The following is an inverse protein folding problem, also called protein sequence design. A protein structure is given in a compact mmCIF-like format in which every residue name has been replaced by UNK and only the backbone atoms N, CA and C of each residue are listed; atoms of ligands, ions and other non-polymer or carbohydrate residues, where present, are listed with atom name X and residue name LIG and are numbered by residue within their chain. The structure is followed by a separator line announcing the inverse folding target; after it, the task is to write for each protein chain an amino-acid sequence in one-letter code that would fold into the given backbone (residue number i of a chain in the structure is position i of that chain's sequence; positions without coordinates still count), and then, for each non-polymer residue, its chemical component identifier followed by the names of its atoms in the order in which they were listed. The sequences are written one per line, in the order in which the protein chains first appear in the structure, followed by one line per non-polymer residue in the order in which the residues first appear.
data_IF_258259645723
#
_entry.id   IF_258259645723
#
_cell.length_a   1.000
_cell.length_b   1.000
_cell.length_c   1.000
_cell.angle_alpha   90.00
_cell.angle_beta   90.00
_cell.angle_gamma   90.00
#
_symmetry.space_group_name_H-M   'P 1'
#
loop_
_entity.id
_entity.type
_entity.pdbx_description
1 polymer ?
#
# COMPACT_ATOMS: atom_id res chain seq x y z
N UNK A 1 -2.63 -69.45 18.67
CA UNK A 1 -2.66 -68.94 20.17
C UNK A 1 -4.16 -67.96 20.36
N UNK A 2 -5.32 -68.44 19.91
CA UNK A 2 -5.91 -68.05 21.61
C UNK A 2 -5.74 -66.80 21.86
N UNK A 3 -6.77 -66.02 22.23
CA UNK A 3 -8.11 -65.76 22.96
C UNK A 3 -7.80 -64.87 23.92
N UNK A 4 -8.50 -63.31 23.10
CA UNK A 4 -9.99 -63.28 24.03
C UNK A 4 -9.96 -62.12 24.98
N UNK A 5 -10.37 -61.18 25.19
CA UNK A 5 -11.58 -59.94 26.37
C UNK A 5 -11.62 -61.06 27.39
N UNK A 6 -11.52 -59.51 28.64
CA UNK A 6 -12.22 -59.79 29.33
C UNK A 6 -12.53 -58.27 30.21
N UNK A 7 -13.77 -57.78 30.04
CA UNK A 7 -14.20 -56.31 30.23
C UNK A 7 -14.97 -57.03 31.95
N UNK A 8 -15.15 -56.65 33.17
CA UNK A 8 -15.80 -56.64 34.20
C UNK A 8 -16.72 -55.27 34.47
N UNK A 9 -18.04 -54.98 34.42
CA UNK A 9 -18.84 -54.15 35.11
C UNK A 9 -19.55 -55.43 36.73
N UNK A 10 -19.95 -54.58 37.47
CA UNK A 10 -20.61 -53.90 38.10
C UNK A 10 -20.84 -53.84 39.10
N UNK A 11 -21.37 -52.98 40.12
CA UNK A 11 -22.35 -53.25 40.93
C UNK A 11 -23.01 -52.02 41.87
N UNK A 12 -23.86 -51.20 41.58
CA UNK A 12 -25.08 -51.30 42.87
C UNK A 12 -25.41 -51.20 43.86
N UNK A 13 -25.47 -50.09 44.79
CA UNK A 13 -26.43 -49.57 45.92
C UNK A 13 -26.66 -48.84 45.92
N UNK A 14 -28.50 -48.72 46.35
CA UNK A 14 -29.17 -47.66 46.59
C UNK A 14 -28.90 -47.29 48.28
N UNK A 15 -29.27 -45.86 49.07
CA UNK A 15 -30.39 -45.35 49.54
C UNK A 15 -30.05 -44.09 49.23
N UNK A 16 -31.33 -43.62 49.42
CA UNK A 16 -32.19 -42.02 49.60
C UNK A 16 -31.74 -41.14 50.51
N UNK A 17 -31.67 -39.68 50.77
CA UNK A 17 -32.62 -38.76 51.37
C UNK A 17 -31.65 -37.73 51.38
N UNK A 18 -32.97 -36.43 50.77
CA UNK A 18 -33.44 -35.17 50.17
C UNK A 18 -32.54 -34.22 51.65
N UNK A 19 -32.22 -33.36 50.91
CA UNK A 19 -31.64 -31.74 51.44
C UNK A 19 -31.28 -30.88 50.58
N UNK A 20 -31.78 -29.73 49.85
CA UNK A 20 -31.42 -28.62 49.47
C UNK A 20 -29.87 -27.88 49.80
N UNK A 21 -29.07 -28.04 48.93
CA UNK A 21 -28.28 -26.87 48.78
C UNK A 21 -27.75 -26.09 47.51
N UNK A 22 -28.45 -25.07 47.27
CA UNK A 22 -28.16 -24.28 45.84
C UNK A 22 -26.55 -23.38 45.66
N UNK A 23 -26.46 -24.79 45.33
CA UNK A 23 -24.39 -24.16 44.56
C UNK A 23 -24.47 -23.42 42.93
N UNK A 24 -24.19 -22.05 43.65
CA UNK A 24 -24.04 -20.91 42.72
C UNK A 24 -23.06 -20.93 41.95
N UNK A 25 -23.59 -20.53 40.51
CA UNK A 25 -23.05 -20.61 39.43
C UNK A 25 -22.12 -19.37 39.08
N UNK A 26 -20.91 -19.17 39.61
CA UNK A 26 -19.67 -18.04 39.65
C UNK A 26 -19.19 -18.19 37.82
N UNK A 27 -20.37 -17.82 37.08
CA UNK A 27 -19.24 -17.48 35.79
C UNK A 27 -17.97 -16.50 36.05
N UNK A 28 -16.75 -17.21 36.06
CA UNK A 28 -15.77 -15.90 35.91
C UNK A 28 -15.69 -15.01 34.62
N UNK A 29 -15.98 -13.89 34.83
CA UNK A 29 -15.70 -13.41 33.48
C UNK A 29 -14.89 -12.99 33.17
N UNK A 30 -13.62 -13.60 32.91
CA UNK A 30 -11.94 -13.35 32.59
C UNK A 30 -12.02 -11.16 31.58
N UNK A 31 -12.11 -10.37 32.45
CA UNK A 31 -11.89 -9.11 31.45
C UNK A 31 -10.37 -9.02 30.69
N UNK A 32 -10.41 -9.63 29.64
CA UNK A 32 -9.12 -9.40 28.80
C UNK A 32 -9.06 -7.79 28.69
N UNK A 33 -8.19 -7.66 29.43
CA UNK A 33 -8.00 -6.03 29.22
C UNK A 33 -7.04 -5.92 27.63
N UNK A 34 -7.75 -5.08 27.18
CA UNK A 34 -7.48 -4.60 25.61
C UNK A 34 -6.37 -3.71 25.75
N UNK A 35 -5.24 -3.73 25.69
CA UNK A 35 -4.12 -2.62 25.51
C UNK A 35 -4.28 -1.83 24.40
N UNK A 36 -4.75 -1.25 23.67
CA UNK A 36 -4.68 0.08 22.90
C UNK A 36 -3.18 0.35 22.68
N UNK A 37 -2.54 0.20 22.14
CA UNK A 37 -0.91 0.83 21.54
C UNK A 37 -1.70 1.84 20.64
N UNK A 38 -1.34 2.91 21.11
CA UNK A 38 -1.48 3.78 19.62
C UNK A 38 -0.16 3.98 18.92
N UNK A 39 -0.33 3.56 17.64
CA UNK A 39 1.11 3.94 16.70
C UNK A 39 0.92 5.26 16.38
N UNK A 40 2.01 5.93 16.72
CA UNK A 40 2.10 7.03 15.91
C UNK A 40 2.57 6.64 14.58
N UNK A 41 1.82 7.65 13.32
CA UNK A 41 2.33 6.80 11.93
C UNK A 41 2.70 8.89 11.57
N UNK A 42 4.07 8.15 11.38
CA UNK A 42 4.14 9.73 10.46
C UNK A 42 3.82 10.04 9.31
N UNK A 43 3.62 11.14 8.22
CA UNK A 43 2.79 11.23 7.42
C UNK A 43 3.52 12.70 6.94
N UNK A 44 3.53 12.35 5.42
CA UNK A 44 4.12 13.60 3.96
C UNK A 44 3.09 13.90 3.61
N UNK A 45 2.53 15.34 3.81
CA UNK A 45 1.42 15.98 3.16
C UNK A 45 2.13 17.04 1.97
N UNK A 46 1.31 16.76 1.13
CA UNK A 46 1.95 18.56 -0.38
C UNK A 46 0.54 18.46 -1.11
N UNK A 47 0.51 19.73 -1.28
CA UNK A 47 -0.64 20.46 -2.00
C UNK A 47 -0.05 21.04 -2.84
N UNK A 48 -0.60 21.25 -4.24
CA UNK A 48 0.23 21.97 -5.35
C UNK A 48 -1.34 22.54 -6.34
N UNK A 49 -1.34 23.87 -6.15
CA UNK A 49 -2.48 24.14 -7.49
C UNK A 49 -2.09 24.59 -8.50
N UNK A 50 -2.60 24.49 -9.55
CA UNK A 50 -2.63 24.67 -11.12
C UNK A 50 -3.51 25.46 -11.76
N UNK A 51 -3.82 26.07 -12.61
CA UNK A 51 -4.82 26.06 -13.97
C UNK A 51 -4.35 25.50 -15.24
N UNK A 52 -6.02 24.90 -15.90
CA UNK A 52 -5.90 23.93 -17.21
C UNK A 52 -7.28 24.78 -17.35
N UNK A 53 -7.63 24.28 -18.89
CA UNK A 53 -8.97 24.34 -19.29
C UNK A 53 -10.42 23.75 -18.39
N UNK A 54 -10.13 23.33 -16.88
CA UNK A 54 -11.22 22.98 -16.68
C UNK A 54 -11.00 24.29 -15.69
N UNK A 55 -10.50 25.45 -15.30
CA UNK A 55 -10.13 26.13 -14.35
C UNK A 55 -8.96 25.79 -12.84
N UNK A 56 -9.46 26.48 -11.51
CA UNK A 56 -8.74 26.14 -10.89
C UNK A 56 -8.77 24.74 -10.04
N UNK A 57 -7.52 23.60 -10.39
CA UNK A 57 -7.04 22.67 -9.66
C UNK A 57 -6.41 22.40 -8.76
N UNK A 58 -6.94 21.53 -7.46
CA UNK A 58 -5.87 21.72 -6.19
C UNK A 58 -5.22 20.18 -6.16
N UNK A 59 -4.07 19.96 -6.81
CA UNK A 59 -3.82 18.60 -6.29
C UNK A 59 -3.40 18.45 -4.39
N UNK A 60 -3.63 17.12 -3.85
CA UNK A 60 -3.52 16.90 -2.73
C UNK A 60 -2.94 15.54 -2.38
N UNK A 61 -1.22 15.10 -1.99
CA UNK A 61 -0.70 14.15 -1.91
C UNK A 61 -0.40 13.69 -0.33
N UNK A 62 -0.91 12.70 0.35
CA UNK A 62 -0.66 12.10 1.75
C UNK A 62 0.02 11.06 1.51
N UNK A 63 0.88 10.86 1.64
CA UNK A 63 1.39 8.96 2.32
C UNK A 63 1.91 9.43 3.64
N UNK A 64 1.05 7.95 3.94
CA UNK A 64 1.23 7.80 5.42
C UNK A 64 2.38 6.61 5.97
N UNK A 65 2.80 6.43 6.94
CA UNK A 65 3.88 6.26 7.81
C UNK A 65 5.01 5.59 6.42
N UNK A 66 5.53 6.55 5.47
CA UNK A 66 6.82 6.64 4.35
C UNK A 66 7.86 6.19 5.12
N UNK A 67 8.83 5.73 4.30
CA UNK A 67 10.24 5.57 4.45
C UNK A 67 10.73 7.44 4.96
N UNK A 68 11.72 7.01 5.74
CA UNK A 68 12.59 8.26 6.28
C UNK A 68 14.11 8.04 5.87
N UNK A 69 14.44 8.94 4.96
CA UNK A 69 16.07 8.26 4.92
C UNK A 69 16.52 8.85 6.26
N UNK A 70 16.20 9.75 7.11
CA UNK A 70 17.18 9.99 8.81
C UNK A 70 16.61 9.00 9.35
N UNK A 71 15.74 8.00 9.47
CA UNK A 71 15.36 7.14 10.06
C UNK A 71 16.01 5.28 9.44
N UNK A 72 16.18 4.68 10.26
CA UNK A 72 16.86 3.40 9.86
C UNK A 72 14.94 2.49 9.55
N UNK A 73 14.32 3.22 9.82
CA UNK A 73 12.14 2.79 9.16
C UNK A 73 12.52 2.27 8.26
N UNK A 74 12.27 0.88 7.83
CA UNK A 74 12.45 0.43 6.05
C UNK A 74 10.81 -0.75 6.66
N UNK A 75 10.14 -0.95 7.25
CA UNK A 75 9.14 -1.38 8.04
C UNK A 75 8.39 -0.87 8.69
N UNK A 76 6.73 -1.42 9.15
CA UNK A 76 5.61 -1.02 9.54
C UNK A 76 4.37 -2.13 9.48
N UNK A 77 3.48 -1.39 10.15
CA UNK A 77 2.10 -2.02 10.08
C UNK A 77 1.14 -1.62 9.08
N UNK A 78 1.51 -0.09 8.06
CA UNK A 78 0.70 0.05 7.65
C UNK A 78 1.58 1.02 6.40
N UNK A 79 1.32 0.79 5.10
CA UNK A 79 2.10 2.14 4.38
C UNK A 79 1.05 2.32 3.25
N UNK A 80 0.65 3.79 3.06
CA UNK A 80 -0.04 4.03 1.82
C UNK A 80 0.03 5.31 1.55
N UNK A 81 -0.43 5.79 0.39
CA UNK A 81 -0.36 7.00 -0.87
C UNK A 81 -1.92 6.96 -0.83
N UNK A 82 -2.54 8.96 -0.74
CA UNK A 82 -3.50 9.00 -1.18
C UNK A 82 -3.42 9.89 -1.78
N UNK A 83 -4.25 10.26 -3.04
CA UNK A 83 -3.84 11.07 -3.96
C UNK A 83 -5.67 11.49 -4.50
N UNK A 84 -5.33 13.49 -4.22
CA UNK A 84 -6.68 13.37 -4.37
C UNK A 84 -6.44 14.80 -5.18
N UNK A 85 -7.42 15.00 -6.42
CA UNK A 85 -7.16 16.58 -6.96
C UNK A 85 -9.06 16.92 -6.58
N UNK A 86 -8.96 18.07 -6.04
CA UNK A 86 -10.28 18.87 -6.69
C UNK A 86 -10.19 20.26 -7.34
N UNK A 87 -11.29 20.20 -8.29
CA UNK A 87 -11.46 21.15 -9.10
C UNK A 87 -13.20 21.41 -9.38
N UNK A 88 -13.22 22.40 -10.25
CA UNK A 88 -14.80 22.83 -10.72
C UNK A 88 -15.90 21.39 -11.24
N UNK A 89 -15.23 20.42 -12.00
CA UNK A 89 -15.82 19.32 -11.98
C UNK A 89 -15.99 17.91 -10.81
N UNK A 90 -15.19 18.54 -9.93
CA UNK A 90 -15.51 18.29 -8.65
C UNK A 90 -14.57 16.90 -7.79
N UNK A 91 -14.51 16.05 -7.26
CA UNK A 91 -13.53 15.90 -6.65
C UNK A 91 -12.95 14.25 -6.73
N UNK A 92 -11.45 13.90 -7.32
CA UNK A 92 -11.26 12.21 -8.16
C UNK A 92 -10.09 12.05 -6.79
N UNK A 93 -10.48 10.79 -5.98
CA UNK A 93 -9.38 10.47 -5.20
C UNK A 93 -9.07 9.18 -5.37
N UNK A 94 -7.67 8.45 -5.18
CA UNK A 94 -7.44 7.26 -5.26
C UNK A 94 -6.44 7.06 -3.92
N UNK A 95 -6.44 5.83 -3.29
CA UNK A 95 -5.64 5.25 -2.74
C UNK A 95 -4.96 4.11 -2.87
N UNK A 96 -3.86 4.31 -2.36
CA UNK A 96 -2.72 3.05 -3.05
C UNK A 96 -2.32 2.11 -1.25
N UNK A 97 -2.45 1.34 -0.92
CA UNK A 97 -2.17 0.52 0.60
C UNK A 97 -0.84 -0.03 0.03
N UNK A 98 0.15 -0.28 0.56
CA UNK A 98 1.21 -1.27 -0.02
C UNK A 98 0.96 -2.22 0.63
N UNK A 99 0.83 -3.61 0.08
CA UNK A 99 0.24 -5.02 0.50
C UNK A 99 1.93 -5.44 1.54
N UNK A 100 2.83 -4.99 1.59
CA UNK A 100 4.06 -5.57 2.58
C UNK A 100 4.38 -4.28 3.19
N UNK A 101 4.01 -3.73 4.22
CA UNK A 101 4.39 -2.98 4.99
C UNK A 101 5.22 -3.29 5.73
N UNK A 102 5.41 -4.66 6.26
CA UNK A 102 6.65 -4.91 6.98
C UNK A 102 7.67 -5.13 6.15
N UNK A 103 8.07 -5.02 4.99
CA UNK A 103 9.32 -5.88 4.45
C UNK A 103 9.37 -4.66 3.45
N UNK A 104 8.51 -3.54 3.07
CA UNK A 104 8.97 -2.37 2.55
C UNK A 104 7.89 -1.35 2.97
N UNK A 105 8.54 0.36 3.03
CA UNK A 105 7.44 0.89 3.27
C UNK A 105 7.26 2.22 2.21
N UNK A 106 6.83 2.81 1.70
CA UNK A 106 6.51 3.83 0.16
C UNK A 106 7.53 4.80 0.56
N UNK A 107 8.62 5.17 -0.19
CA UNK A 107 9.10 6.30 -0.41
C UNK A 107 9.08 6.99 -1.03
N UNK A 108 8.75 8.39 -0.43
CA UNK A 108 8.05 9.60 -1.37
C UNK A 108 8.77 10.45 -1.76
N UNK A 109 9.24 11.58 -3.29
CA UNK A 109 10.06 12.27 -3.23
C UNK A 109 9.57 13.42 -3.36
N UNK A 110 8.68 14.57 -2.92
CA UNK A 110 7.66 15.44 -3.11
C UNK A 110 8.19 16.62 -4.49
N UNK A 111 9.19 16.70 -4.70
CA UNK A 111 9.95 17.49 -5.57
C UNK A 111 9.12 16.54 -7.39
N UNK A 112 9.65 15.58 -7.08
CA UNK A 112 9.25 14.87 -8.44
C UNK A 112 7.83 14.98 -8.67
N UNK A 113 6.41 15.50 -7.56
CA UNK A 113 5.32 15.82 -7.98
C UNK A 113 5.87 17.01 -9.84
N UNK A 114 4.89 16.45 -10.75
CA UNK A 114 5.40 17.16 -12.21
C UNK A 114 3.57 17.37 -12.56
N UNK A 115 3.33 18.18 -12.89
CA UNK A 115 2.36 18.61 -13.60
C UNK A 115 2.61 19.01 -15.14
N UNK A 116 1.65 18.22 -16.18
CA UNK A 116 1.87 18.25 -17.06
C UNK A 116 0.88 18.70 -18.73
N UNK A 117 1.28 19.81 -19.25
CA UNK A 117 -0.01 20.14 -19.88
C UNK A 117 0.18 19.27 -21.40
N UNK A 118 -1.02 19.07 -21.78
CA UNK A 118 -1.39 18.05 -22.72
C UNK A 118 -2.79 18.70 -23.54
N UNK A 119 -2.16 20.01 -24.08
CA UNK A 119 -3.19 21.04 -25.54
C UNK A 119 -4.04 21.27 -24.50
N UNK A 120 -3.74 21.96 -23.05
CA UNK A 120 -4.48 22.59 -22.08
C UNK A 120 -5.28 22.21 -21.14
N UNK A 121 -5.25 20.61 -21.14
CA UNK A 121 -5.39 19.28 -20.42
C UNK A 121 -4.29 19.56 -19.41
N UNK A 122 -4.10 19.51 -17.92
CA UNK A 122 -3.01 19.11 -16.61
C UNK A 122 -3.17 17.60 -16.94
N UNK A 123 -1.46 16.88 -16.57
CA UNK A 123 -2.01 15.85 -15.78
C UNK A 123 -1.25 15.72 -14.62
N UNK A 124 -1.71 15.77 -13.56
CA UNK A 124 -0.84 15.60 -12.54
C UNK A 124 -0.27 14.17 -12.19
N UNK A 125 1.34 14.21 -12.27
CA UNK A 125 1.92 12.74 -12.03
C UNK A 125 2.45 12.46 -10.58
N UNK A 126 2.36 11.83 -10.20
CA UNK A 126 3.01 11.50 -8.46
C UNK A 126 3.66 10.28 -8.84
N UNK A 127 5.14 10.34 -8.69
CA UNK A 127 5.98 8.88 -8.72
C UNK A 127 6.05 9.00 -6.85
N UNK A 128 5.77 7.43 -6.81
CA UNK A 128 6.46 6.81 -5.78
C UNK A 128 6.99 5.75 -5.66
N UNK A 129 8.03 5.63 -4.86
CA UNK A 129 9.14 4.45 -4.98
C UNK A 129 8.89 3.44 -3.41
N UNK A 130 10.07 2.71 -2.96
CA UNK A 130 10.05 1.55 -2.35
C UNK A 130 11.27 1.77 -1.66
N UNK A 131 11.35 2.05 0.26
CA UNK A 131 12.86 1.57 0.63
C UNK A 131 12.49 -0.09 1.07
N UNK A 132 13.28 -0.74 1.51
CA UNK A 132 13.59 -2.17 1.77
C UNK A 132 13.49 -3.53 1.50
N UNK A 133 13.73 -4.45 1.51
CA UNK A 133 14.60 -5.90 1.23
C UNK A 133 14.15 -6.49 0.44
N UNK A 134 12.38 -6.51 0.18
CA UNK A 134 11.57 -7.13 -0.08
C UNK A 134 11.32 -7.32 -1.94
N UNK A 135 12.00 -5.75 -2.40
CA UNK A 135 11.69 -6.17 -3.77
C UNK A 135 11.85 -6.83 -4.46
N UNK A 136 11.02 -7.61 -5.88
CA UNK A 136 11.08 -8.92 -6.21
C UNK A 136 12.44 -8.55 -7.61
N UNK A 137 12.31 -7.63 -7.78
CA UNK A 137 13.37 -7.34 -8.90
C UNK A 137 14.40 -5.92 -8.61
N UNK A 138 15.29 -5.53 -9.09
CA UNK A 138 16.57 -4.86 -9.24
C UNK A 138 15.91 -3.69 -8.59
N UNK A 139 14.91 -2.43 -9.32
CA UNK A 139 13.93 -1.97 -8.98
C UNK A 139 12.99 -1.49 -9.36
N UNK A 140 12.23 -1.06 -8.69
CA UNK A 140 10.76 -0.92 -8.59
C UNK A 140 9.96 0.64 -9.04
N UNK A 141 9.44 1.21 -9.73
CA UNK A 141 8.25 2.47 -9.26
C UNK A 141 6.97 2.60 -9.66
N UNK A 142 6.36 3.57 -8.80
CA UNK A 142 5.20 3.83 -8.72
C UNK A 142 4.73 4.48 -9.33
N UNK A 143 3.19 4.82 -10.15
CA UNK A 143 2.69 6.16 -10.39
C UNK A 143 0.82 5.97 -10.24
N UNK A 144 0.73 7.29 -9.58
CA UNK A 144 -0.67 7.30 -9.68
C UNK A 144 -0.82 8.50 -10.53
N UNK A 145 -1.40 8.90 -11.55
CA UNK A 145 -2.01 9.64 -12.34
C UNK A 145 -3.05 9.94 -12.40
N UNK A 146 -3.46 11.16 -12.51
CA UNK A 146 -4.94 12.00 -12.25
C UNK A 146 -4.65 13.12 -13.76
N UNK A 147 -5.71 12.68 -14.49
CA UNK A 147 -5.67 13.07 -16.02
C UNK A 147 -7.18 13.01 -16.31
N UNK A 148 -8.26 14.15 -16.35
CA UNK A 148 -9.47 14.18 -17.01
C UNK A 148 -10.33 13.98 -16.24
N UNK A 149 -9.82 14.32 -15.06
CA UNK A 149 -10.85 13.77 -13.50
C UNK A 149 -10.98 12.46 -13.31
N UNK A 150 -9.69 11.30 -13.65
CA UNK A 150 -9.73 9.87 -13.33
C UNK A 150 -8.55 9.93 -13.07
N UNK A 151 -8.45 8.68 -12.27
CA UNK A 151 -7.37 8.26 -11.39
C UNK A 151 -6.92 7.24 -12.35
N UNK A 152 -5.76 6.97 -12.33
CA UNK A 152 -4.72 5.81 -12.91
C UNK A 152 -3.79 5.38 -11.84
N UNK A 153 -3.38 3.92 -11.38
CA UNK A 153 -2.54 3.88 -10.75
C UNK A 153 -1.38 2.72 -11.97
N UNK A 154 -0.38 2.79 -11.55
CA UNK A 154 0.52 1.59 -12.04
C UNK A 154 1.38 1.36 -11.48
N UNK A 155 2.31 -0.24 -11.56
CA UNK A 155 3.49 -0.43 -11.12
C UNK A 155 4.45 -0.64 -12.44
N UNK A 156 5.59 -0.33 -12.20
CA UNK A 156 7.03 -0.48 -13.45
C UNK A 156 7.81 -1.45 -12.23
N UNK A 157 8.03 -2.59 -12.48
CA UNK A 157 9.75 -3.54 -12.43
C UNK A 157 10.25 -2.99 -13.40
N UNK A 158 11.86 -2.68 -12.82
CA UNK A 158 12.58 -2.69 -13.99
C UNK A 158 14.08 -4.30 -13.01
N UNK A 159 15.19 -4.22 -14.03
CA UNK A 159 16.03 -4.64 -14.40
C UNK A 159 17.31 -3.77 -14.47
N UNK A 160 17.83 -3.82 -13.31
CA UNK A 160 19.37 -3.08 -13.50
C UNK A 160 20.31 -3.42 -12.96
N UNK A 161 21.24 -4.28 -14.21
CA UNK A 161 22.44 -4.88 -13.88
C UNK A 161 23.26 -4.27 -13.52
N UNK A 162 24.79 -4.69 -13.42
CA UNK A 162 25.62 -3.83 -12.85
C UNK A 162 26.30 -3.31 -14.49
N UNK A 163 26.66 -1.62 -14.44
CA UNK A 163 26.78 -1.43 -15.88
C UNK A 163 25.75 -1.48 -17.08
N UNK A 164 25.00 -1.91 -16.87
CA UNK A 164 23.70 -2.05 -17.78
C UNK A 164 22.89 -0.72 -16.93
N UNK A 165 22.21 0.03 -18.59
CA UNK A 165 21.22 0.42 -18.39
C UNK A 165 19.93 -0.43 -18.18
N UNK A 166 18.99 0.16 -16.70
CA UNK A 166 17.92 -0.15 -16.49
C UNK A 166 16.84 -0.05 -16.97
N UNK A 167 16.15 -1.58 -17.55
CA UNK A 167 14.87 -1.61 -18.52
C UNK A 167 13.94 -2.42 -18.03
N UNK A 168 12.66 -2.05 -18.14
CA UNK A 168 11.12 -1.80 -17.69
C UNK A 168 10.97 -3.72 -17.79
N UNK A 169 10.53 -4.21 -17.23
CA UNK A 169 10.66 -5.85 -17.34
C UNK A 169 9.09 -6.34 -18.33
N UNK A 170 8.23 -5.42 -17.76
CA UNK A 170 7.06 -5.23 -18.97
C UNK A 170 7.46 -4.31 -19.78
N UNK A 171 7.00 -4.36 -21.07
CA UNK A 171 6.73 -3.05 -22.00
C UNK A 171 6.38 -2.16 -21.72
N UNK A 172 6.43 -0.83 -21.80
CA UNK A 172 6.02 0.35 -21.45
C UNK A 172 4.14 0.53 -21.86
N UNK A 173 4.13 0.00 -22.98
CA UNK A 173 2.88 0.16 -23.67
C UNK A 173 2.12 -1.06 -23.21
N UNK A 174 2.07 -1.88 -22.48
CA UNK A 174 1.35 -3.27 -22.42
C UNK A 174 0.68 -2.43 -20.51
N UNK A 175 1.93 -2.22 -19.92
CA UNK A 175 1.66 -1.93 -18.89
C UNK A 175 0.82 -0.34 -18.84
N UNK A 176 1.22 0.90 -20.05
CA UNK A 176 0.34 1.71 -19.88
C UNK A 176 -0.90 1.28 -20.54
N UNK A 177 -1.62 0.20 -20.81
CA UNK A 177 -2.72 0.27 -22.08
C UNK A 177 -4.13 0.47 -22.35
N UNK A 178 -4.08 1.47 -20.65
CA UNK A 178 -5.55 2.02 -20.29
C UNK A 178 -5.52 3.15 -20.09
N UNK A 179 -4.33 4.27 -20.53
CA UNK A 179 -4.30 5.20 -20.18
C UNK A 179 -4.65 5.93 -21.71
N UNK A 180 -5.19 7.30 -21.52
CA UNK A 180 -5.63 8.04 -22.55
C UNK A 180 -4.09 7.77 -23.66
N UNK A 181 -4.32 8.47 -24.91
CA UNK A 181 -3.02 8.06 -26.02
C UNK A 181 -2.00 8.90 -26.02
N UNK A 182 -2.66 10.60 -25.20
CA UNK A 182 -1.98 11.43 -25.29
C UNK A 182 -0.56 11.19 -24.21
N UNK A 183 -1.22 10.79 -22.84
CA UNK A 183 -0.80 10.94 -21.62
C UNK A 183 0.23 9.70 -22.07
N UNK A 184 -0.40 8.46 -22.64
CA UNK A 184 0.17 7.32 -22.62
C UNK A 184 1.58 7.67 -23.29
N UNK A 185 1.73 8.14 -24.55
CA UNK A 185 2.72 8.56 -25.58
C UNK A 185 3.43 9.48 -25.04
N UNK A 186 3.33 10.38 -23.63
CA UNK A 186 4.15 11.18 -23.03
C UNK A 186 5.08 10.46 -22.15
N UNK A 187 4.27 9.64 -21.27
CA UNK A 187 4.69 8.56 -20.27
C UNK A 187 5.67 7.06 -20.53
N UNK A 188 5.10 7.18 -22.00
CA UNK A 188 6.55 6.14 -22.35
C UNK A 188 7.68 7.23 -22.50
N UNK A 189 7.58 8.00 -23.43
CA UNK A 189 8.77 8.76 -23.48
C UNK A 189 9.26 9.39 -22.16
N UNK A 190 8.84 9.98 -21.50
CA UNK A 190 9.12 10.29 -20.08
C UNK A 190 9.76 9.26 -19.44
N UNK A 191 9.25 8.18 -19.18
CA UNK A 191 10.25 6.59 -18.27
C UNK A 191 11.10 6.25 -19.09
N UNK A 192 10.55 6.18 -20.86
CA UNK A 192 12.50 5.78 -21.11
C UNK A 192 13.69 6.48 -20.83
N UNK A 193 13.39 8.10 -20.21
CA UNK A 193 14.09 8.73 -19.99
C UNK A 193 14.49 8.67 -19.07
N UNK A 194 13.63 8.78 -18.11
CA UNK A 194 13.77 8.97 -16.42
C UNK A 194 14.76 7.62 -15.68
N UNK A 195 14.21 6.37 -15.92
CA UNK A 195 14.57 5.13 -15.58
C UNK A 195 15.63 4.38 -15.88
N UNK A 196 16.62 5.33 -16.76
CA UNK A 196 17.73 4.58 -17.05
C UNK A 196 18.99 4.11 -16.39
N UNK A 197 18.79 4.76 -14.65
CA UNK A 197 20.20 4.00 -13.74
C UNK A 197 19.14 4.07 -12.67
N UNK A 198 20.13 3.64 -11.70
CA UNK A 198 19.19 3.13 -10.32
C UNK A 198 19.27 4.17 -9.47
N UNK A 199 20.32 5.35 -9.94
CA UNK A 199 19.74 6.08 -8.78
C UNK A 199 18.12 7.01 -8.95
N UNK A 200 17.85 6.94 -10.19
CA UNK A 200 16.10 7.61 -10.71
C UNK A 200 15.20 6.94 -10.05
N UNK A 201 15.42 5.27 -9.02
CA UNK A 201 14.60 4.85 -7.94
C UNK A 201 14.45 5.30 -6.57
N UNK A 202 15.54 5.97 -6.35
CA UNK A 202 15.98 6.41 -4.80
C UNK A 202 15.51 4.79 -3.66
N UNK A 203 16.48 3.81 -4.17
CA UNK A 203 16.36 2.42 -3.29
C UNK A 203 17.30 2.69 -2.46
N UNK A 204 18.65 3.32 -2.52
CA UNK A 204 19.84 2.62 -1.98
C UNK A 204 19.75 3.35 -0.49
#
# INVERSE_FOLDING_TARGET
MVLILYAFTASASRKTIDHRSIQKNTQSHVLASVYVKMVLLDSIVTERGYQDIYGKNMLHVKVTNPCNADSSRFDGLLSHIEVQLKNNKGKTSVTYKHPHPQMSLIQFIQEEIHIKDLGGRKAAIVPFYYCGGYESYDMKVSYIVLYENKSYIFHLDYYCGEGVECKPVRTLQATLKNLPKDIRTYLIRYLTKKHRSRDSFHQE
#
